data_IF_962417104462
#
_entry.id   IF_962417104462
#
_cell.length_a   1.000
_cell.length_b   1.000
_cell.length_c   1.000
_cell.angle_alpha   90.00
_cell.angle_beta   90.00
_cell.angle_gamma   90.00
#
_symmetry.space_group_name_H-M   'P 1'
#
loop_
_entity.id
_entity.type
_entity.pdbx_description
1 polymer ?
#
# COMPACT_ATOMS: atom_id res chain seq x y z
N UNK A 1 10.71 -11.06 -12.49
CA UNK A 1 8.71 -10.93 -12.60
C UNK A 1 8.58 -12.32 -12.16
N UNK A 2 7.45 -12.59 -11.76
CA UNK A 2 6.69 -13.38 -11.54
C UNK A 2 5.42 -13.51 -12.03
N UNK A 3 5.42 -14.36 -13.03
CA UNK A 3 3.54 -14.62 -13.47
C UNK A 3 3.10 -15.71 -12.39
N UNK A 4 1.66 -15.01 -12.03
CA UNK A 4 0.77 -15.94 -11.08
C UNK A 4 -0.82 -16.21 -12.06
N UNK A 5 -0.81 -17.23 -12.92
CA UNK A 5 -1.64 -18.08 -13.02
C UNK A 5 -3.18 -17.86 -12.71
N UNK A 6 -4.03 -18.02 -12.90
CA UNK A 6 -5.12 -17.87 -13.12
C UNK A 6 -6.39 -18.14 -13.44
N UNK A 7 -6.80 -20.01 -13.79
CA UNK A 7 -6.89 -19.84 -15.20
C UNK A 7 -6.76 -19.83 -16.28
N UNK A 8 -6.80 -19.57 -17.38
CA UNK A 8 -6.44 -19.12 -17.89
C UNK A 8 -5.51 -17.82 -18.49
N UNK A 9 -5.66 -17.03 -17.68
CA UNK A 9 -5.60 -15.75 -17.65
C UNK A 9 -3.92 -15.95 -16.82
N UNK A 10 -2.99 -14.70 -16.82
CA UNK A 10 -1.82 -14.46 -16.06
C UNK A 10 -1.77 -13.07 -15.37
N UNK A 11 -1.25 -13.22 -14.47
CA UNK A 11 -1.05 -11.99 -13.57
C UNK A 11 0.45 -11.43 -13.03
N UNK A 12 0.40 -10.36 -12.98
CA UNK A 12 1.91 -9.98 -13.07
C UNK A 12 1.70 -8.54 -12.53
N UNK A 13 2.62 -8.30 -11.42
CA UNK A 13 3.08 -6.79 -11.07
C UNK A 13 4.44 -6.29 -11.63
N UNK A 14 3.95 -4.54 -12.18
CA UNK A 14 4.95 -4.26 -12.52
C UNK A 14 5.25 -3.19 -12.38
N UNK A 15 6.44 -2.44 -11.80
CA UNK A 15 7.02 -1.14 -10.89
C UNK A 15 7.90 -0.44 -12.36
N UNK A 16 6.85 0.42 -11.68
CA UNK A 16 6.92 2.04 -13.06
C UNK A 16 7.72 3.28 -11.75
N UNK A 17 8.22 4.24 -12.48
CA UNK A 17 8.13 5.44 -11.87
C UNK A 17 7.36 6.07 -11.95
N UNK A 18 7.05 7.19 -11.42
CA UNK A 18 5.76 8.49 -11.01
C UNK A 18 6.04 8.89 -12.58
N UNK A 19 7.18 8.95 -13.27
CA UNK A 19 7.33 9.58 -14.78
C UNK A 19 6.57 8.95 -16.10
N UNK A 20 6.91 7.82 -15.46
CA UNK A 20 6.43 6.86 -16.45
C UNK A 20 4.50 6.90 -16.48
N UNK A 21 4.35 6.85 -14.77
CA UNK A 21 3.06 6.71 -15.05
C UNK A 21 1.89 7.91 -15.29
N UNK A 22 2.50 9.32 -15.42
CA UNK A 22 2.14 10.88 -15.82
C UNK A 22 2.19 10.72 -17.41
N UNK A 23 3.69 10.34 -17.86
CA UNK A 23 3.96 10.60 -19.20
C UNK A 23 4.36 9.57 -20.27
N UNK A 24 3.57 8.02 -19.61
CA UNK A 24 3.45 6.92 -20.62
C UNK A 24 4.81 6.64 -20.85
N UNK A 25 5.02 4.98 -21.26
CA UNK A 25 5.90 4.26 -20.88
C UNK A 25 5.81 3.43 -21.66
N UNK A 26 7.51 2.44 -22.08
CA UNK A 26 7.44 1.40 -22.91
C UNK A 26 8.33 0.41 -21.86
N UNK A 27 8.18 -0.43 -21.89
CA UNK A 27 8.79 -1.83 -21.26
C UNK A 27 8.44 -2.87 -22.06
N UNK A 28 9.70 -4.29 -21.73
CA UNK A 28 9.82 -5.36 -22.54
C UNK A 28 9.64 -6.40 -21.32
N UNK A 29 8.81 -7.26 -21.35
CA UNK A 29 9.24 -8.56 -20.77
C UNK A 29 9.52 -10.14 -21.67
N UNK A 30 9.92 -11.29 -20.62
CA UNK A 30 10.17 -12.27 -21.52
C UNK A 30 8.82 -13.46 -20.79
N UNK A 31 8.44 -13.13 -22.14
CA UNK A 31 6.89 -14.50 -21.81
C UNK A 31 7.21 -15.96 -21.83
N UNK A 32 6.19 -16.70 -21.17
CA UNK A 32 6.55 -18.10 -20.76
C UNK A 32 6.96 -19.09 -21.94
N UNK A 33 5.90 -18.43 -23.00
CA UNK A 33 6.90 -18.97 -24.26
C UNK A 33 7.97 -18.98 -24.85
N UNK A 34 8.84 -17.77 -24.03
CA UNK A 34 9.96 -17.32 -24.57
C UNK A 34 10.10 -16.14 -25.58
N UNK A 35 9.01 -15.91 -26.07
CA UNK A 35 9.24 -14.38 -26.78
C UNK A 35 9.40 -13.17 -26.15
N UNK A 36 9.79 -12.28 -27.06
CA UNK A 36 9.78 -10.99 -26.15
C UNK A 36 8.39 -9.75 -26.50
N UNK A 37 7.52 -9.78 -25.37
CA UNK A 37 6.81 -8.89 -25.28
C UNK A 37 7.16 -7.74 -25.30
N UNK A 38 6.41 -6.52 -25.97
CA UNK A 38 6.75 -4.69 -25.89
C UNK A 38 5.60 -4.41 -25.76
N UNK A 39 5.12 -4.02 -24.06
CA UNK A 39 4.33 -2.73 -23.85
C UNK A 39 4.50 -1.72 -23.73
N UNK A 40 3.58 -0.68 -24.38
CA UNK A 40 3.71 0.57 -25.03
C UNK A 40 2.43 1.52 -23.97
N UNK A 41 2.63 2.29 -23.29
CA UNK A 41 0.76 2.87 -23.03
C UNK A 41 1.66 4.55 -23.44
N UNK A 42 0.46 5.38 -24.07
CA UNK A 42 0.97 6.42 -24.54
C UNK A 42 1.04 7.68 -23.13
N UNK A 43 1.71 8.50 -23.48
CA UNK A 43 1.62 9.81 -22.95
C UNK A 43 0.98 10.44 -23.26
N UNK A 44 0.32 11.31 -21.93
CA UNK A 44 -1.34 11.99 -21.73
C UNK A 44 -2.18 10.94 -21.17
N UNK A 45 -1.70 9.03 -20.57
CA UNK A 45 -2.84 8.73 -20.51
C UNK A 45 -1.89 7.81 -18.55
N UNK A 46 -2.90 8.64 -17.73
CA UNK A 46 -2.34 8.08 -16.42
C UNK A 46 -2.56 6.57 -16.66
N UNK A 47 -1.40 6.33 -15.72
CA UNK A 47 -1.75 4.82 -14.61
C UNK A 47 -1.53 5.14 -13.03
N UNK A 48 -2.38 4.58 -12.71
CA UNK A 48 -2.59 5.17 -11.02
C UNK A 48 -2.11 4.08 -10.27
N UNK A 49 -1.48 4.33 -8.91
CA UNK A 49 -1.24 3.18 -8.27
C UNK A 49 -2.20 2.07 -7.62
N UNK A 50 -1.61 1.07 -7.64
CA UNK A 50 -2.64 -0.30 -7.87
C UNK A 50 -3.38 -0.58 -8.97
N UNK A 51 -3.76 0.38 -9.84
CA UNK A 51 -4.40 -0.23 -11.13
C UNK A 51 -3.68 -1.70 -11.83
N UNK A 52 -4.68 -1.93 -12.58
CA UNK A 52 -4.62 -3.09 -13.42
C UNK A 52 -4.85 -2.84 -14.93
N UNK A 53 -4.01 -2.87 -15.87
CA UNK A 53 -4.12 -3.14 -17.63
C UNK A 53 -4.22 -4.53 -17.88
N UNK A 54 -4.66 -4.59 -18.90
CA UNK A 54 -4.85 -5.95 -19.79
C UNK A 54 -3.88 -5.68 -21.58
N UNK A 55 -3.43 -7.21 -21.29
CA UNK A 55 -2.81 -7.24 -22.27
C UNK A 55 -3.62 -8.40 -22.90
N UNK A 56 -4.49 -8.13 -23.99
CA UNK A 56 -5.05 -9.37 -24.33
C UNK A 56 -4.45 -10.64 -25.69
N UNK A 57 -4.75 -11.78 -25.02
CA UNK A 57 -4.29 -13.17 -25.76
C UNK A 57 -2.40 -13.24 -25.13
N UNK A 58 -2.35 -12.56 -24.12
CA UNK A 58 -0.98 -12.85 -23.87
C UNK A 58 -1.08 -14.03 -22.89
N UNK A 59 -2.30 -14.66 -22.23
CA UNK A 59 -2.72 -15.45 -21.03
C UNK A 59 -2.08 -17.07 -21.47
N UNK A 60 -2.48 -17.95 -21.11
CA UNK A 60 -2.58 -19.34 -20.83
C UNK A 60 -3.04 -19.84 -22.29
N UNK A 61 -2.57 -20.70 -22.83
CA UNK A 61 -3.44 -21.40 -24.15
C UNK A 61 -4.68 -22.44 -23.48
N UNK A 62 -5.96 -22.31 -23.96
CA UNK A 62 -6.87 -23.19 -23.12
C UNK A 62 -6.46 -24.52 -23.53
N UNK A 63 -7.06 -25.49 -22.95
CA UNK A 63 -6.94 -26.75 -23.04
C UNK A 63 -7.51 -27.91 -24.36
N UNK A 64 -6.76 -28.00 -24.85
CA UNK A 64 -7.16 -28.77 -26.51
C UNK A 64 -7.69 -27.93 -27.55
N UNK A 65 -7.33 -26.06 -27.34
CA UNK A 65 -7.78 -25.25 -28.47
C UNK A 65 -6.22 -24.15 -28.36
N UNK A 66 -5.05 -24.73 -28.48
CA UNK A 66 -3.99 -23.92 -28.43
C UNK A 66 -3.76 -22.35 -28.84
N UNK A 67 -5.49 -22.07 -29.69
CA UNK A 67 -5.08 -21.01 -30.65
C UNK A 67 -5.89 -19.87 -29.78
N UNK A 68 -6.85 -20.80 -28.48
CA UNK A 68 -7.32 -19.66 -28.27
C UNK A 68 -6.34 -19.29 -26.66
N UNK A 69 -6.06 -18.34 -26.24
CA UNK A 69 -5.58 -18.05 -25.16
C UNK A 69 -6.35 -17.10 -24.15
N UNK A 70 -6.30 -17.10 -22.89
CA UNK A 70 -6.50 -16.14 -22.16
C UNK A 70 -5.89 -14.89 -21.98
N UNK A 71 -5.85 -13.93 -20.90
CA UNK A 71 -5.31 -12.42 -21.06
C UNK A 71 -4.27 -12.00 -19.85
N UNK A 72 -3.63 -11.33 -20.53
CA UNK A 72 -2.24 -11.02 -19.24
C UNK A 72 -2.81 -9.45 -18.66
N UNK A 73 -2.80 -9.82 -17.24
CA UNK A 73 -3.04 -8.17 -16.28
C UNK A 73 -1.89 -8.43 -15.77
N UNK A 74 -1.90 -7.28 -15.93
CA UNK A 74 -0.62 -6.08 -15.23
C UNK A 74 -0.68 -5.28 -14.03
N UNK A 75 -0.52 -5.58 -12.78
CA UNK A 75 -1.12 -4.87 -11.90
C UNK A 75 0.33 -3.70 -12.12
N UNK A 76 0.08 -1.98 -11.57
CA UNK A 76 1.27 -1.33 -11.65
C UNK A 76 1.23 -0.81 -10.28
N UNK A 77 2.68 -0.93 -10.31
CA UNK A 77 3.29 -0.61 -8.50
C UNK A 77 3.74 0.72 -8.96
N UNK A 78 3.17 1.80 -8.74
CA UNK A 78 4.24 2.82 -8.94
C UNK A 78 4.93 3.85 -7.57
N UNK A 79 6.34 4.02 -7.96
CA UNK A 79 6.94 4.05 -7.08
C UNK A 79 7.17 6.02 -7.41
N UNK A 80 6.74 6.31 -5.71
CA UNK A 80 7.11 7.48 -5.72
C UNK A 80 8.74 8.22 -5.50
N UNK A 81 9.14 8.88 -6.32
CA UNK A 81 10.39 9.31 -5.41
C UNK A 81 10.46 9.44 -4.49
N UNK A 82 11.53 9.61 -3.45
CA UNK A 82 12.30 9.60 -2.14
C UNK A 82 11.93 11.87 -1.80
N UNK A 83 12.01 11.51 0.05
CA UNK A 83 11.81 12.71 0.33
C UNK A 83 13.31 13.09 0.09
N UNK A 84 12.76 14.94 -0.64
CA UNK A 84 13.57 15.68 -1.28
C UNK A 84 14.48 15.45 -2.36
N UNK A 85 14.12 14.63 -3.41
CA UNK A 85 14.56 14.45 -4.27
C UNK A 85 14.51 15.65 -5.51
N UNK A 86 13.70 16.69 -5.50
CA UNK A 86 14.11 18.06 -6.26
C UNK A 86 13.75 18.75 -5.06
N UNK A 87 14.76 20.44 -5.62
CA UNK A 87 15.10 21.31 -4.74
C UNK A 87 13.54 22.43 -4.85
N UNK A 88 13.58 23.04 -4.11
CA UNK A 88 12.66 23.75 -3.52
C UNK A 88 12.47 24.77 -4.30
N UNK A 89 13.46 25.43 -5.33
CA UNK A 89 13.05 26.59 -6.53
C UNK A 89 12.64 25.85 -7.89
N UNK A 90 12.56 24.57 -8.12
CA UNK A 90 12.15 23.26 -9.02
C UNK A 90 10.52 23.41 -8.18
N UNK A 91 10.25 22.81 -7.43
CA UNK A 91 8.66 22.70 -6.95
C UNK A 91 7.89 23.27 -7.65
N UNK A 92 8.22 24.56 -7.42
CA UNK A 92 7.25 25.68 -8.04
C UNK A 92 7.21 25.56 -9.24
N UNK A 93 8.12 24.99 -10.20
CA UNK A 93 7.58 24.82 -11.64
C UNK A 93 7.37 23.26 -12.29
N UNK A 94 7.44 22.62 -10.88
CA UNK A 94 6.51 21.29 -11.09
C UNK A 94 4.75 21.59 -10.53
N UNK A 95 4.66 22.88 -9.78
CA UNK A 95 3.41 22.67 -9.15
C UNK A 95 2.27 23.42 -10.41
N UNK A 96 3.25 24.12 -11.34
CA UNK A 96 2.24 25.16 -12.32
C UNK A 96 1.97 24.19 -13.42
N UNK A 97 2.71 22.69 -13.45
CA UNK A 97 2.50 21.79 -14.21
C UNK A 97 1.45 20.48 -13.88
N UNK A 98 0.73 20.46 -12.52
CA UNK A 98 0.04 20.07 -12.31
C UNK A 98 -1.43 20.47 -12.50
N UNK A 99 -2.57 19.69 -11.89
CA UNK A 99 -3.64 20.37 -11.76
C UNK A 99 -3.44 21.20 -10.41
N UNK A 100 -4.66 22.65 -10.64
CA UNK A 100 -4.74 23.53 -9.29
C UNK A 100 -4.73 22.76 -8.19
N UNK A 101 -4.20 23.45 -6.93
CA UNK A 101 -4.71 23.07 -6.00
C UNK A 101 -5.52 23.73 -5.30
N UNK A 102 -7.04 22.29 -4.37
CA UNK A 102 -8.13 23.13 -3.99
C UNK A 102 -8.28 24.04 -3.33
N UNK A 103 -8.78 24.94 -2.99
CA UNK A 103 -8.80 26.11 -2.67
C UNK A 103 -9.22 25.59 -1.03
N UNK A 104 -7.94 25.96 -0.24
CA UNK A 104 -7.97 25.70 1.61
C UNK A 104 -9.66 26.82 2.00
N UNK A 105 -11.24 26.39 2.73
CA UNK A 105 -11.71 27.11 3.04
C UNK A 105 -10.96 28.10 4.33
N UNK A 106 -11.24 29.19 4.01
CA UNK A 106 -11.17 30.24 5.23
C UNK A 106 -11.63 30.08 6.26
N UNK A 107 -11.22 29.41 7.00
CA UNK A 107 -11.69 28.99 8.79
C UNK A 107 -11.74 30.38 9.43
N UNK A 108 -12.80 30.73 9.62
CA UNK A 108 -13.34 31.67 10.50
C UNK A 108 -13.90 31.10 11.53
N UNK A 109 -12.57 31.53 12.72
CA UNK A 109 -12.84 31.08 14.05
C UNK A 109 -11.66 30.65 14.75
N UNK A 110 -11.87 30.52 16.01
CA UNK A 110 -10.65 29.61 16.53
C UNK A 110 -10.48 27.46 16.72
N UNK A 111 -9.76 27.91 15.17
CA UNK A 111 -9.13 26.45 14.69
C UNK A 111 -7.79 26.28 15.83
N UNK A 112 -7.67 25.13 15.60
CA UNK A 112 -6.71 24.29 16.25
C UNK A 112 -5.58 24.01 14.89
N UNK A 113 -4.91 24.41 14.66
CA UNK A 113 -3.39 24.24 13.91
C UNK A 113 -2.62 23.22 14.26
N UNK A 114 -2.74 21.67 13.69
CA UNK A 114 -1.87 20.62 14.16
C UNK A 114 -0.63 20.41 12.76
N UNK A 115 0.26 19.25 13.53
CA UNK A 115 0.86 19.26 12.13
C UNK A 115 0.96 17.61 12.05
N UNK A 116 1.12 17.39 11.16
CA UNK A 116 1.13 15.52 10.43
C UNK A 116 2.56 14.92 11.50
N UNK A 117 2.50 13.73 11.71
CA UNK A 117 3.97 12.99 12.47
C UNK A 117 3.63 11.81 11.69
N UNK A 118 5.11 10.82 11.33
CA UNK A 118 4.80 9.58 10.82
C UNK A 118 4.40 9.01 12.15
N UNK A 119 3.51 8.04 11.67
CA UNK A 119 3.14 6.78 12.60
C UNK A 119 4.36 5.89 13.33
N UNK A 120 4.61 5.65 14.15
CA UNK A 120 5.59 5.03 15.13
C UNK A 120 4.93 3.67 15.23
N UNK A 121 5.04 2.30 14.70
CA UNK A 121 4.36 1.18 14.77
C UNK A 121 5.13 0.68 15.94
N UNK A 122 6.46 1.46 16.64
CA UNK A 122 6.91 0.48 17.74
C UNK A 122 6.40 0.77 19.33
N UNK A 123 5.23 1.86 19.47
CA UNK A 123 4.44 2.49 20.46
C UNK A 123 3.50 1.46 20.59
N UNK A 124 2.94 0.31 19.88
CA UNK A 124 1.73 -0.78 20.24
C UNK A 124 2.23 -2.10 20.02
N UNK A 125 3.07 -2.26 20.22
CA UNK A 125 3.39 -3.75 20.76
C UNK A 125 4.25 -4.20 21.83
N UNK A 126 4.52 -3.42 22.72
CA UNK A 126 4.26 -3.89 24.43
C UNK A 126 3.64 -4.89 24.98
N UNK A 127 2.32 -5.57 24.63
CA UNK A 127 1.42 -6.92 25.00
C UNK A 127 2.07 -7.85 25.14
N UNK A 128 2.85 -8.04 25.78
CA UNK A 128 3.22 -9.68 26.60
C UNK A 128 4.52 -10.33 27.29
N UNK A 129 4.52 -9.30 28.49
CA UNK A 129 4.91 -9.75 29.80
C UNK A 129 3.85 -10.57 30.88
N UNK A 130 3.67 -11.76 30.08
CA UNK A 130 3.17 -12.20 30.97
C UNK A 130 3.66 -12.46 32.40
N UNK A 131 3.13 -11.82 33.58
CA UNK A 131 3.11 -12.34 34.66
C UNK A 131 3.02 -13.68 35.42
N UNK A 132 4.40 -14.05 35.18
CA UNK A 132 4.54 -15.77 36.20
C UNK A 132 3.75 -15.31 37.38
N UNK A 133 2.58 -15.48 37.61
CA UNK A 133 2.46 -15.76 39.06
C UNK A 133 2.25 -16.52 39.79
N UNK A 134 3.24 -17.46 40.34
CA UNK A 134 3.73 -18.31 40.89
C UNK A 134 5.28 -18.01 41.54
N UNK A 135 5.32 -17.18 42.31
CA UNK A 135 6.30 -17.72 43.60
C UNK A 135 6.22 -16.73 44.80
N UNK A 136 5.62 -16.82 45.62
CA UNK A 136 5.77 -16.66 47.16
C UNK A 136 5.16 -17.69 47.98
N UNK A 137 6.26 -18.79 48.59
CA UNK A 137 5.95 -19.64 49.66
C UNK A 137 6.88 -18.74 50.71
N UNK A 138 6.65 -18.55 51.91
CA UNK A 138 6.65 -18.84 53.29
C UNK A 138 5.87 -18.14 54.22
N UNK A 139 5.17 -18.68 55.26
CA UNK A 139 5.23 -18.58 56.57
C UNK A 139 4.31 -17.55 57.33
N UNK A 140 3.23 -17.86 57.97
CA UNK A 140 3.09 -17.72 59.11
C UNK A 140 1.90 -16.45 59.40
N UNK A 141 0.74 -16.98 60.24
CA UNK A 141 0.05 -16.66 61.50
C UNK A 141 -0.02 -15.04 61.38
N UNK A 142 -1.30 -14.01 60.96
CA UNK A 142 -2.17 -13.57 62.21
C UNK A 142 -3.25 -12.99 61.77
N UNK A 143 -4.44 -13.38 62.45
CA UNK A 143 -5.90 -13.09 62.28
C UNK A 143 -6.03 -11.30 62.27
N UNK A 144 -7.02 -10.83 61.38
CA UNK A 144 -8.09 -9.61 61.86
C UNK A 144 -8.71 -9.50 61.11
N UNK A 145 -10.53 -9.70 60.90
CA UNK A 145 -11.82 -8.89 61.13
C UNK A 145 -11.69 -7.84 59.67
N UNK A 146 -12.89 -8.54 59.11
CA UNK A 146 -13.72 -7.47 57.85
C UNK A 146 -14.45 -6.53 58.20
N UNK A 147 -15.38 -6.04 57.65
CA UNK A 147 -16.26 -6.53 56.63
C UNK A 147 -16.62 -5.98 55.47
N UNK A 148 -16.87 -6.56 54.33
CA UNK A 148 -17.29 -5.83 53.14
C UNK A 148 -18.96 -5.28 53.16
N UNK A 149 -18.68 -4.36 51.93
CA UNK A 149 -20.14 -3.56 51.81
C UNK A 149 -19.95 -3.61 50.00
N UNK A 150 -21.35 -3.99 49.39
CA UNK A 150 -22.16 -3.85 48.17
C UNK A 150 -22.20 -2.83 48.39
N UNK A 151 -22.15 -2.28 47.00
CA UNK A 151 -23.16 -0.99 46.64
C UNK A 151 -24.08 -1.68 44.92
N UNK A 152 -25.55 -1.62 45.46
CA UNK A 152 -26.35 -1.42 43.98
C UNK A 152 -26.45 -0.23 43.28
N UNK A 153 -26.31 -0.29 41.87
CA UNK A 153 -26.67 0.68 41.02
C UNK A 153 -28.56 1.13 41.16
N UNK A 154 -29.13 2.51 41.21
CA UNK A 154 -30.04 2.76 40.05
C UNK A 154 -29.56 3.52 38.58
#
# INVERSE_FOLDING_TARGET
MVFQRDGNDLHMTHKIGLVEALCGFQFTFKHLDGRQIVVKYPPGKVIEPGCVRVVRGEGMPQYRNPFEKGDLYIKFDVQFPENNWISPEKLSELEDLLPARPEFPNVIGDAEEVDLQEFDTTRGSGGGQRREAYNDSSDEESSHHGPGVQCAHQ
#
